data_IF_256098145501
#
_entry.id   IF_256098145501
#
_cell.length_a   1.000
_cell.length_b   1.000
_cell.length_c   1.000
_cell.angle_alpha   90.00
_cell.angle_beta   90.00
_cell.angle_gamma   90.00
#
_symmetry.space_group_name_H-M   'P 1'
#
loop_
_entity.id
_entity.type
_entity.pdbx_description
1 polymer ?
#
# COMPACT_ATOMS: atom_id res chain seq x y z
N UNK A 1 30.15 12.21 6.09
CA UNK A 1 28.73 11.13 5.37
C UNK A 1 28.17 10.90 6.34
N UNK A 2 27.02 10.78 6.57
CA UNK A 2 25.95 9.87 6.87
C UNK A 2 26.54 8.18 6.44
N UNK A 3 26.61 7.05 6.99
CA UNK A 3 26.60 6.31 6.59
C UNK A 3 25.22 5.76 6.91
N UNK A 4 24.73 5.04 5.46
CA UNK A 4 23.81 4.63 5.54
C UNK A 4 23.11 3.27 6.20
N UNK A 5 22.43 2.63 6.79
CA UNK A 5 22.43 1.70 7.55
C UNK A 5 20.91 1.51 7.42
N UNK A 6 20.36 0.76 6.50
CA UNK A 6 18.80 0.35 6.34
C UNK A 6 17.82 -0.32 7.56
N UNK A 7 18.78 -0.76 8.44
CA UNK A 7 18.43 -1.47 9.52
C UNK A 7 18.40 -0.48 11.15
N UNK A 8 18.94 1.05 11.26
CA UNK A 8 19.14 1.84 11.94
C UNK A 8 17.28 1.64 12.41
N UNK A 9 17.22 2.36 13.95
CA UNK A 9 15.82 3.26 13.70
C UNK A 9 16.20 4.70 14.12
N UNK A 10 17.30 5.35 13.62
CA UNK A 10 17.80 6.44 13.67
C UNK A 10 17.16 6.99 12.09
N UNK A 11 16.24 7.96 11.56
CA UNK A 11 15.83 8.48 10.40
C UNK A 11 16.99 9.20 9.67
N UNK A 12 18.23 9.83 9.96
CA UNK A 12 19.41 10.50 9.98
C UNK A 12 20.55 9.13 9.04
N UNK A 13 19.94 8.04 9.75
CA UNK A 13 21.19 7.11 9.21
C UNK A 13 20.78 6.20 8.07
N UNK A 14 19.15 6.45 7.90
CA UNK A 14 18.44 5.35 6.32
C UNK A 14 17.87 6.17 5.60
N UNK A 15 17.75 7.89 5.75
CA UNK A 15 17.31 8.64 5.05
C UNK A 15 18.38 9.55 4.32
N UNK A 16 19.16 9.55 3.06
CA UNK A 16 20.02 9.81 3.02
C UNK A 16 19.11 11.36 2.17
N UNK A 17 19.35 12.77 2.88
CA UNK A 17 18.99 13.53 2.22
C UNK A 17 19.45 14.29 1.23
N UNK A 18 21.22 14.25 1.29
CA UNK A 18 22.18 14.32 0.37
C UNK A 18 21.56 14.19 -1.51
N UNK A 19 21.60 12.57 -0.83
CA UNK A 19 21.40 11.80 -2.21
C UNK A 19 20.10 12.50 -2.91
N UNK A 20 18.82 12.45 -2.17
CA UNK A 20 17.11 13.02 -2.36
C UNK A 20 17.17 14.62 -3.15
N UNK A 21 18.58 15.32 -2.36
CA UNK A 21 18.28 16.87 -3.08
C UNK A 21 19.31 16.55 -4.03
N UNK A 22 20.36 15.71 -4.38
CA UNK A 22 21.14 15.58 -5.63
C UNK A 22 20.21 14.90 -6.53
N UNK A 23 19.36 13.72 -6.17
CA UNK A 23 18.59 13.32 -7.24
C UNK A 23 17.72 14.34 -8.19
N UNK A 24 17.08 15.25 -7.24
CA UNK A 24 15.88 15.85 -7.21
C UNK A 24 16.68 17.44 -8.16
N UNK A 25 17.58 16.99 -8.09
CA UNK A 25 18.60 18.90 -8.97
C UNK A 25 18.80 18.15 -9.71
N UNK A 26 19.47 16.99 -9.98
CA UNK A 26 19.60 16.22 -11.34
C UNK A 26 18.44 15.52 -12.19
N UNK A 27 16.80 15.06 -11.62
CA UNK A 27 16.34 15.55 -12.23
C UNK A 27 15.39 16.21 -13.23
N UNK A 28 15.35 17.68 -12.57
CA UNK A 28 15.03 18.75 -12.89
C UNK A 28 15.59 19.46 -13.92
N UNK A 29 17.19 19.02 -14.08
CA UNK A 29 18.47 19.55 -14.98
C UNK A 29 17.79 18.46 -16.44
N UNK A 30 17.49 17.23 -16.46
CA UNK A 30 17.19 16.16 -17.21
C UNK A 30 15.68 16.22 -17.91
N UNK A 31 14.77 16.69 -16.89
CA UNK A 31 13.63 16.62 -17.16
C UNK A 31 12.69 16.87 -18.59
N UNK A 32 13.77 17.51 -19.73
CA UNK A 32 13.51 17.65 -20.83
C UNK A 32 14.56 16.67 -21.76
N UNK A 33 15.48 16.04 -21.12
CA UNK A 33 16.06 15.54 -22.21
C UNK A 33 15.90 14.24 -22.92
N UNK A 34 15.31 14.13 -24.01
CA UNK A 34 14.71 13.32 -24.92
C UNK A 34 15.64 12.04 -24.77
N UNK A 35 16.64 12.46 -25.15
CA UNK A 35 17.65 10.82 -25.54
C UNK A 35 18.05 10.22 -24.10
N UNK A 36 17.82 10.80 -22.64
CA UNK A 36 17.95 10.11 -21.79
C UNK A 36 16.73 9.06 -21.41
N UNK A 37 15.56 9.98 -21.09
CA UNK A 37 14.26 9.72 -21.41
C UNK A 37 13.95 8.68 -22.21
N UNK A 38 14.11 8.82 -23.60
CA UNK A 38 13.95 7.12 -24.49
C UNK A 38 14.90 6.09 -24.18
N UNK A 39 15.88 6.60 -23.61
CA UNK A 39 17.04 5.50 -23.31
C UNK A 39 16.30 4.29 -22.08
N UNK A 40 16.01 5.39 -20.68
CA UNK A 40 15.23 4.88 -19.56
C UNK A 40 14.07 4.58 -20.13
N UNK A 41 13.17 4.78 -20.92
CA UNK A 41 11.70 3.75 -21.43
C UNK A 41 12.39 2.46 -22.15
N UNK A 42 13.14 2.18 -22.64
CA UNK A 42 13.70 1.23 -23.51
C UNK A 42 14.52 0.02 -22.21
N UNK A 43 15.12 0.87 -21.65
CA UNK A 43 15.65 0.19 -20.40
C UNK A 43 14.62 -1.05 -19.64
N UNK A 44 13.28 -0.07 -19.23
CA UNK A 44 12.66 -0.33 -18.42
C UNK A 44 11.58 -1.53 -19.19
N UNK A 45 11.54 -1.81 -20.74
CA UNK A 45 10.69 -2.65 -21.68
C UNK A 45 10.64 -3.57 -21.24
N UNK A 46 9.69 -4.40 -21.23
CA UNK A 46 9.51 -5.85 -20.33
C UNK A 46 10.14 -7.30 -21.56
N UNK A 47 10.77 -7.88 -21.30
CA UNK A 47 11.74 -8.94 -22.18
C UNK A 47 11.32 -10.39 -21.70
N UNK A 48 10.79 -11.07 -23.30
CA UNK A 48 10.12 -12.41 -22.69
C UNK A 48 11.30 -13.20 -22.53
N UNK A 49 12.19 -14.23 -22.41
CA UNK A 49 13.01 -15.13 -22.59
C UNK A 49 11.76 -16.21 -21.93
N UNK A 50 12.66 -17.49 -22.05
CA UNK A 50 12.94 -18.89 -22.00
C UNK A 50 11.87 -19.23 -20.03
N UNK A 51 12.61 -18.66 -19.49
CA UNK A 51 11.69 -18.17 -17.87
C UNK A 51 11.13 -17.24 -17.65
N UNK A 52 10.14 -16.97 -18.55
CA UNK A 52 9.23 -15.76 -18.32
C UNK A 52 9.35 -14.41 -19.00
N UNK A 53 8.92 -13.59 -17.80
CA UNK A 53 9.02 -11.99 -18.52
C UNK A 53 10.02 -11.31 -17.56
N UNK A 54 10.88 -10.50 -17.74
CA UNK A 54 11.72 -10.01 -17.02
C UNK A 54 11.46 -8.61 -17.25
N UNK A 55 11.86 -7.83 -16.50
CA UNK A 55 11.73 -5.85 -16.75
C UNK A 55 13.35 -5.40 -15.77
N UNK A 56 13.77 -4.60 -15.81
CA UNK A 56 15.08 -3.92 -15.63
C UNK A 56 14.50 -2.82 -14.51
N UNK A 57 15.10 -2.87 -13.32
CA UNK A 57 14.38 -1.81 -13.06
C UNK A 57 14.97 -0.58 -13.32
N UNK A 58 14.56 0.08 -12.19
CA UNK A 58 15.19 2.21 -12.49
C UNK A 58 15.96 2.41 -11.36
N UNK A 59 16.85 2.60 -11.17
CA UNK A 59 17.22 3.58 -10.23
C UNK A 59 16.58 4.65 -9.47
N UNK A 60 16.81 5.54 -8.60
CA UNK A 60 16.15 6.77 -7.70
C UNK A 60 16.01 7.54 -8.66
N UNK A 61 17.50 7.49 -9.27
CA UNK A 61 17.22 8.97 -10.15
C UNK A 61 16.56 8.61 -11.57
N UNK A 62 17.08 8.15 -12.42
CA UNK A 62 16.51 7.65 -13.71
C UNK A 62 15.06 7.57 -13.53
N UNK A 63 14.36 7.17 -12.36
CA UNK A 63 12.93 7.26 -11.94
C UNK A 63 12.60 8.81 -11.41
N UNK A 64 13.16 9.63 -11.14
CA UNK A 64 13.16 11.07 -10.64
C UNK A 64 13.25 11.54 -12.43
N UNK A 65 13.64 11.50 -13.15
CA UNK A 65 14.04 11.90 -14.52
C UNK A 65 12.85 11.93 -14.88
N UNK A 66 12.07 10.65 -15.23
CA UNK A 66 10.53 10.08 -15.56
C UNK A 66 9.47 10.47 -15.11
N UNK A 67 9.53 11.11 -13.94
CA UNK A 67 8.94 11.59 -12.93
C UNK A 67 8.59 13.64 -13.10
N UNK A 68 9.98 13.43 -13.49
CA UNK A 68 10.08 15.11 -13.24
C UNK A 68 9.50 15.45 -15.03
N UNK A 69 9.94 14.61 -15.61
CA UNK A 69 9.34 14.94 -17.18
C UNK A 69 8.11 15.65 -17.48
N UNK A 70 8.48 17.00 -18.36
CA UNK A 70 6.88 17.66 -18.83
C UNK A 70 6.65 17.60 -20.36
N UNK A 71 7.23 16.31 -20.99
CA UNK A 71 6.97 16.60 -22.43
C UNK A 71 6.28 15.59 -22.80
N UNK A 72 4.68 16.12 -22.67
CA UNK A 72 3.62 15.16 -23.25
C UNK A 72 3.49 14.15 -23.86
N UNK A 73 4.48 14.40 -25.07
CA UNK A 73 4.27 12.68 -25.87
C UNK A 73 5.16 11.96 -24.90
N UNK A 74 6.46 12.16 -24.43
CA UNK A 74 7.05 10.98 -23.34
C UNK A 74 6.37 10.95 -22.52
N UNK A 75 5.19 11.04 -21.79
CA UNK A 75 4.27 11.05 -20.71
C UNK A 75 3.39 10.17 -21.39
N UNK A 76 2.72 10.27 -22.38
CA UNK A 76 2.35 9.56 -22.92
C UNK A 76 2.62 7.96 -23.13
N UNK A 77 4.31 8.09 -24.20
CA UNK A 77 4.85 6.78 -24.04
C UNK A 77 4.91 6.07 -22.81
N UNK A 78 5.45 6.62 -21.55
CA UNK A 78 5.66 6.40 -20.09
C UNK A 78 4.23 5.02 -19.45
N UNK A 79 2.96 5.87 -20.09
CA UNK A 79 1.62 5.28 -19.79
C UNK A 79 1.47 4.13 -20.78
N UNK A 80 1.77 4.09 -22.23
CA UNK A 80 2.09 3.03 -22.86
C UNK A 80 2.84 2.15 -22.64
N UNK A 81 4.00 2.52 -22.32
CA UNK A 81 4.69 1.11 -21.62
C UNK A 81 4.77 0.71 -20.30
N UNK A 82 3.95 1.37 -19.01
CA UNK A 82 3.27 1.07 -18.32
C UNK A 82 2.04 0.15 -18.27
N UNK A 83 1.10 -0.09 -19.03
CA UNK A 83 0.50 -0.79 -19.89
C UNK A 83 0.87 -2.03 -20.28
N UNK A 84 2.14 -1.75 -21.63
CA UNK A 84 2.80 -3.06 -21.70
C UNK A 84 3.82 -4.21 -20.74
N UNK A 85 4.41 -3.44 -19.95
CA UNK A 85 4.28 -3.73 -18.45
C UNK A 85 3.53 -4.68 -17.75
N UNK A 86 2.26 -3.70 -17.43
CA UNK A 86 0.77 -4.69 -17.09
C UNK A 86 0.27 -5.86 -17.93
N UNK A 87 0.97 -5.78 -19.07
CA UNK A 87 0.16 -6.79 -19.96
C UNK A 87 1.21 -8.20 -20.07
N UNK A 88 2.16 -8.09 -19.83
CA UNK A 88 3.04 -9.07 -20.19
C UNK A 88 3.09 -9.53 -19.24
N UNK A 89 3.41 -9.13 -17.61
CA UNK A 89 3.02 -9.59 -16.25
C UNK A 89 1.56 -10.72 -15.85
N UNK A 90 0.51 -9.91 -16.18
CA UNK A 90 -0.44 -9.77 -14.97
C UNK A 90 -1.71 -10.04 -16.79
N UNK A 91 -1.67 -10.22 -17.85
CA UNK A 91 -2.05 -10.22 -19.06
C UNK A 91 -3.11 -9.35 -18.49
N UNK A 92 -4.49 -9.93 -19.18
CA UNK A 92 -5.90 -8.75 -18.80
C UNK A 92 -6.40 -9.43 -17.17
N UNK A 93 -5.69 -9.89 -16.41
CA UNK A 93 -6.21 -9.88 -14.66
C UNK A 93 -6.07 -8.66 -14.24
N UNK A 94 -7.30 -8.67 -13.64
CA UNK A 94 -7.81 -7.42 -12.01
C UNK A 94 -7.74 -8.39 -11.20
N UNK A 95 -7.04 -7.86 -10.43
CA UNK A 95 -7.33 -8.23 -8.77
C UNK A 95 -8.63 -7.45 -8.18
N UNK A 96 -9.35 -8.24 -7.76
CA UNK A 96 -10.73 -7.80 -7.13
C UNK A 96 -10.72 -8.07 -5.66
N UNK A 97 -10.85 -7.44 -4.89
CA UNK A 97 -10.92 -7.57 -3.19
C UNK A 97 -12.28 -6.78 -2.85
N UNK A 98 -12.53 -6.82 -1.54
CA UNK A 98 -13.63 -6.31 -1.22
C UNK A 98 -13.16 -5.70 0.36
N UNK A 99 -13.53 -4.18 0.93
CA UNK A 99 -13.16 -4.38 2.09
C UNK A 99 -13.77 -4.58 3.21
N UNK A 100 -13.55 -5.00 4.42
CA UNK A 100 -13.80 -5.53 5.64
C UNK A 100 -13.51 -4.35 6.74
N UNK A 101 -14.80 -3.24 7.45
CA UNK A 101 -14.48 -2.78 8.35
C UNK A 101 -15.19 -3.49 9.60
N UNK A 102 -13.93 -3.65 10.49
CA UNK A 102 -14.00 -4.18 11.61
C UNK A 102 -14.11 -3.44 12.86
N UNK A 103 -14.21 -2.12 12.77
CA UNK A 103 -14.15 -1.66 13.70
C UNK A 103 -13.58 -0.02 13.34
N UNK A 104 -15.24 1.20 13.84
CA UNK A 104 -14.81 2.62 13.49
C UNK A 104 -14.42 3.47 15.05
N UNK A 105 -13.66 2.62 15.89
CA UNK A 105 -13.34 3.17 17.20
C UNK A 105 -11.88 3.60 16.96
N UNK A 106 -11.68 4.86 16.54
CA UNK A 106 -9.95 5.75 16.59
C UNK A 106 -9.87 6.39 17.72
N UNK A 107 -9.00 6.92 17.78
CA UNK A 107 -8.34 7.77 19.18
C UNK A 107 -7.87 8.77 18.62
N UNK A 108 -7.50 9.27 17.23
CA UNK A 108 -6.48 10.34 16.42
C UNK A 108 -8.07 11.21 15.97
N UNK A 109 -7.24 12.34 15.74
CA UNK A 109 -8.35 13.42 15.62
C UNK A 109 -8.09 13.89 14.12
N UNK A 110 -7.63 12.98 13.00
CA UNK A 110 -7.80 13.16 11.57
C UNK A 110 -8.45 13.96 10.96
N UNK A 111 -8.55 15.45 10.68
CA UNK A 111 -9.81 16.45 10.65
C UNK A 111 -10.49 15.59 8.99
N UNK A 112 -10.20 14.81 8.19
CA UNK A 112 -10.90 14.64 6.93
C UNK A 112 -11.45 13.21 7.41
N UNK A 113 -11.35 12.56 8.72
CA UNK A 113 -11.40 10.46 8.60
C UNK A 113 -12.82 10.98 9.69
N UNK A 114 -14.07 10.25 8.89
CA UNK A 114 -15.18 9.88 9.72
C UNK A 114 -15.09 9.38 11.10
N UNK A 115 -13.97 8.51 11.45
CA UNK A 115 -13.28 8.05 12.60
C UNK A 115 -12.82 9.02 13.76
N UNK A 116 -12.67 10.06 13.55
CA UNK A 116 -11.55 10.65 14.16
C UNK A 116 -12.32 11.08 15.99
N UNK A 117 -12.14 10.81 16.92
CA UNK A 117 -12.22 11.03 18.15
C UNK A 117 -13.35 11.43 18.65
N UNK A 118 -13.18 12.82 17.99
CA UNK A 118 -14.12 13.91 18.26
C UNK A 118 -15.45 13.90 17.78
N UNK A 119 -15.69 13.02 16.37
CA UNK A 119 -17.23 13.05 15.48
C UNK A 119 -18.00 12.07 16.17
N UNK A 120 -18.88 12.99 16.78
CA UNK A 120 -20.18 12.84 17.79
C UNK A 120 -21.52 12.26 17.10
N UNK A 121 -21.20 12.18 15.21
CA UNK A 121 -21.99 11.89 14.65
C UNK A 121 -22.51 10.64 13.97
N UNK A 122 -21.01 9.72 14.30
CA UNK A 122 -21.38 8.56 14.53
C UNK A 122 -21.78 7.12 15.43
N UNK A 123 -22.27 6.14 15.00
CA UNK A 123 -22.40 5.35 16.46
C UNK A 123 -20.83 4.76 15.92
N UNK A 124 -20.37 4.51 17.27
CA UNK A 124 -19.08 3.49 18.06
C UNK A 124 -19.57 1.89 17.46
N UNK A 125 -18.75 1.47 16.52
CA UNK A 125 -19.18 -0.01 16.02
C UNK A 125 -17.89 -0.80 16.42
N UNK A 126 -17.65 -1.97 16.56
CA UNK A 126 -17.08 -3.28 16.61
C UNK A 126 -17.42 -4.29 16.55
N UNK A 127 -17.32 -4.97 15.21
CA UNK A 127 -17.79 -6.29 15.17
C UNK A 127 -17.68 -7.56 16.17
N UNK A 128 -18.44 -8.35 16.09
CA UNK A 128 -18.25 -9.44 16.59
C UNK A 128 -17.77 -10.41 16.00
N UNK A 129 -16.69 -11.64 16.09
CA UNK A 129 -16.69 -12.81 15.71
C UNK A 129 -17.82 -13.21 14.97
N UNK A 130 -19.21 -13.56 15.36
CA UNK A 130 -20.45 -13.67 14.55
C UNK A 130 -20.42 -12.98 13.85
N UNK A 131 -20.84 -11.75 13.90
CA UNK A 131 -20.99 -10.63 12.60
C UNK A 131 -19.50 -10.72 11.73
N UNK A 132 -18.81 -11.03 11.99
CA UNK A 132 -17.38 -10.79 10.76
C UNK A 132 -17.65 -12.20 9.75
N UNK A 133 -18.28 -13.35 10.67
CA UNK A 133 -18.53 -14.58 9.90
C UNK A 133 -19.38 -14.05 9.15
N UNK A 134 -20.85 -13.22 9.38
CA UNK A 134 -21.71 -13.27 8.73
C UNK A 134 -21.29 -12.20 7.37
N UNK A 135 -20.87 -11.39 7.61
CA UNK A 135 -20.05 -10.23 6.31
C UNK A 135 -18.97 -11.48 5.64
N UNK A 136 -18.23 -12.10 5.98
CA UNK A 136 -17.51 -12.90 5.37
C UNK A 136 -18.26 -14.20 4.18
N UNK A 137 -19.20 -14.33 4.98
CA UNK A 137 -20.34 -14.89 4.32
C UNK A 137 -21.16 -14.18 3.14
N UNK A 138 -21.28 -13.41 3.03
CA UNK A 138 -22.19 -12.18 1.97
C UNK A 138 -21.15 -12.31 1.01
N UNK A 139 -19.98 -11.80 1.75
CA UNK A 139 -18.87 -10.98 0.69
C UNK A 139 -18.63 -12.75 -0.54
N UNK A 140 -18.42 -13.70 0.39
CA UNK A 140 -18.44 -14.79 -0.35
C UNK A 140 -19.44 -15.20 -1.29
N UNK A 141 -20.92 -14.88 -1.27
CA UNK A 141 -21.63 -14.93 -1.66
C UNK A 141 -21.55 -13.78 -2.85
N UNK A 142 -20.62 -12.92 -2.69
CA UNK A 142 -20.51 -11.72 -4.16
C UNK A 142 -19.82 -12.37 -4.93
N UNK A 143 -18.58 -13.01 -4.87
CA UNK A 143 -17.63 -14.10 -5.40
C UNK A 143 -16.43 -13.50 -4.63
N UNK A 144 -16.20 -13.16 -4.28
CA UNK A 144 -14.72 -12.19 -3.22
C UNK A 144 -14.10 -13.78 -3.14
N UNK A 145 -13.09 -13.39 -3.30
CA UNK A 145 -11.83 -14.34 -2.10
C UNK A 145 -10.71 -13.36 -1.67
N UNK A 146 -10.72 -12.16 -1.40
CA UNK A 146 -9.63 -11.24 -1.14
C UNK A 146 -9.96 -10.27 -0.68
N UNK A 147 -9.90 -9.94 0.57
CA UNK A 147 -10.12 -8.85 1.62
C UNK A 147 -9.28 -7.94 2.13
N UNK A 148 -9.55 -6.75 2.05
CA UNK A 148 -8.90 -5.94 2.97
C UNK A 148 -9.28 -5.33 4.06
N UNK A 149 -8.91 -5.81 5.21
CA UNK A 149 -9.54 -5.59 6.64
C UNK A 149 -9.36 -4.29 7.02
N UNK A 150 -9.98 -2.87 7.49
CA UNK A 150 -9.67 -1.92 8.49
C UNK A 150 -10.20 -1.59 9.39
N UNK A 151 -10.07 -0.75 10.10
CA UNK A 151 -9.66 -0.83 11.70
C UNK A 151 -9.25 0.90 12.33
N UNK A 152 -10.10 1.58 13.05
CA UNK A 152 -9.29 3.27 13.27
C UNK A 152 -8.28 2.24 14.30
N UNK A 153 -7.33 3.08 14.92
CA UNK A 153 -6.41 2.79 15.43
C UNK A 153 -6.98 3.22 17.29
N UNK A 154 -6.84 2.52 17.95
CA UNK A 154 -7.34 2.40 19.38
C UNK A 154 -7.08 0.83 19.97
N UNK A 155 -6.07 1.27 20.66
CA UNK A 155 -5.45 0.19 20.94
C UNK A 155 -5.83 -1.05 22.54
N UNK A 156 -7.22 0.16 23.03
CA UNK A 156 -7.92 -0.21 23.89
C UNK A 156 -9.22 -1.14 23.05
N UNK A 157 -10.17 -0.91 22.39
CA UNK A 157 -11.16 -1.14 21.22
C UNK A 157 -10.45 -2.26 20.29
N UNK A 158 -9.37 -1.94 19.79
CA UNK A 158 -8.84 -2.54 18.38
C UNK A 158 -7.45 -3.02 18.58
N UNK A 159 -7.52 -3.85 20.51
CA UNK A 159 -5.93 -4.59 20.36
C UNK A 159 -5.47 -5.27 19.17
N UNK A 160 -4.12 -5.83 19.05
CA UNK A 160 -3.91 -6.48 18.25
C UNK A 160 -4.56 -8.03 17.97
N UNK A 161 -4.66 -8.59 19.30
CA UNK A 161 -5.65 -9.75 19.22
C UNK A 161 -7.11 -10.07 19.21
N UNK A 162 -7.26 -8.99 19.11
CA UNK A 162 -8.40 -9.00 17.73
C UNK A 162 -8.70 -8.72 16.59
N UNK A 163 -7.29 -8.00 16.51
CA UNK A 163 -7.49 -8.11 14.69
C UNK A 163 -6.91 -9.62 14.37
N UNK A 164 -6.17 -10.13 14.84
CA UNK A 164 -5.68 -11.36 14.76
C UNK A 164 -6.95 -12.73 14.78
N UNK A 165 -7.69 -12.48 15.95
CA UNK A 165 -8.84 -13.39 16.13
C UNK A 165 -9.86 -12.97 14.96
N UNK A 166 -10.41 -11.96 14.40
CA UNK A 166 -10.77 -11.60 13.06
C UNK A 166 -10.21 -12.20 11.99
N UNK A 167 -9.20 -12.44 11.53
CA UNK A 167 -7.89 -12.93 10.69
C UNK A 167 -8.37 -14.38 11.01
N UNK A 168 -8.13 -14.83 12.02
CA UNK A 168 -8.77 -16.72 11.87
C UNK A 168 -10.06 -16.88 11.76
N UNK A 169 -11.22 -16.10 11.88
CA UNK A 169 -12.24 -16.14 11.95
C UNK A 169 -12.60 -15.89 9.96
N UNK A 170 -12.12 -15.15 9.70
CA UNK A 170 -12.24 -14.60 7.94
C UNK A 170 -11.44 -15.95 7.59
N UNK A 171 -10.54 -16.85 7.84
CA UNK A 171 -10.23 -17.56 7.03
C UNK A 171 -10.42 -19.23 7.40
N UNK A 172 -11.09 -19.46 8.76
CA UNK A 172 -12.24 -20.44 8.84
C UNK A 172 -13.60 -20.48 8.40
N UNK A 173 -13.71 -19.35 7.62
CA UNK A 173 -15.30 -19.66 7.16
C UNK A 173 -14.90 -20.35 5.83
N UNK A 174 -16.06 -21.37 5.71
CA UNK A 174 -15.83 -22.42 4.43
C UNK A 174 -17.72 -22.14 3.62
N UNK A 175 -17.72 -21.27 2.46
CA UNK A 175 -19.22 -21.34 2.62
C UNK A 175 -19.21 -21.37 0.72
N UNK A 176 -20.46 -22.39 0.65
CA UNK A 176 -20.57 -23.15 -0.75
C UNK A 176 -18.98 -23.90 -0.83
N UNK A 177 -18.60 -23.03 -2.50
CA UNK A 177 -17.45 -23.16 -2.86
C UNK A 177 -16.31 -22.24 -3.11
N UNK A 178 -16.65 -21.37 -2.10
CA UNK A 178 -15.82 -20.46 -1.37
C UNK A 178 -14.80 -20.44 0.09
N UNK A 179 -14.34 -19.48 -0.34
CA UNK A 179 -13.00 -19.26 0.73
C UNK A 179 -12.41 -18.19 0.61
N UNK A 180 -11.93 -17.30 1.48
CA UNK A 180 -11.04 -16.24 1.65
C UNK A 180 -9.65 -16.70 1.29
N UNK A 181 -8.62 -16.22 0.34
CA UNK A 181 -7.38 -16.82 -0.18
C UNK A 181 -6.32 -15.89 0.59
N UNK A 182 -7.28 -14.18 0.41
CA UNK A 182 -6.17 -13.62 1.19
C UNK A 182 -6.65 -12.65 1.69
N UNK A 183 -6.19 -12.14 2.74
CA UNK A 183 -6.42 -11.06 3.77
C UNK A 183 -5.46 -10.14 3.61
N UNK A 184 -5.71 -8.51 3.39
CA UNK A 184 -4.50 -7.85 3.25
C UNK A 184 -5.23 -6.45 4.77
N UNK A 185 -4.20 -6.11 5.41
CA UNK A 185 -4.68 -5.37 6.56
C UNK A 185 -4.05 -3.88 6.29
N UNK A 186 -5.26 -3.00 6.69
CA UNK A 186 -4.77 -1.33 6.80
C UNK A 186 -5.33 -1.20 8.21
N UNK A 187 -4.46 -1.33 9.02
CA UNK A 187 -4.36 -0.21 9.90
C UNK A 187 -3.64 0.37 10.47
N UNK A 188 -3.50 1.16 11.65
CA UNK A 188 -2.44 2.09 12.21
C UNK A 188 -0.82 1.33 11.80
N UNK A 189 -0.38 2.50 12.28
CA UNK A 189 1.22 1.55 12.09
C UNK A 189 1.77 0.69 13.75
N UNK A 190 2.06 -0.41 13.68
CA UNK A 190 2.48 -0.82 14.66
C UNK A 190 3.46 -1.41 15.54
N UNK A 191 3.87 -2.57 16.21
CA UNK A 191 5.57 -2.85 16.81
C UNK A 191 5.80 -3.92 15.87
N UNK A 192 7.08 -4.03 15.62
CA UNK A 192 7.71 -5.10 15.19
C UNK A 192 6.98 -6.33 15.46
N UNK A 193 6.83 -6.27 16.74
CA UNK A 193 6.21 -7.98 17.43
C UNK A 193 4.81 -8.60 16.52
N UNK A 194 3.92 -7.17 16.80
CA UNK A 194 2.42 -7.25 16.08
C UNK A 194 2.80 -7.29 14.39
N UNK A 195 3.77 -7.17 13.98
CA UNK A 195 3.48 -6.96 12.86
C UNK A 195 4.29 -8.74 12.23
N UNK A 196 5.12 -9.30 13.74
CA UNK A 196 5.37 -10.73 13.28
C UNK A 196 4.12 -11.59 13.41
N UNK A 197 3.75 -11.09 14.36
CA UNK A 197 2.00 -11.72 15.02
C UNK A 197 1.21 -12.08 13.76
N UNK A 198 0.90 -10.94 13.09
CA UNK A 198 -0.22 -10.72 11.73
C UNK A 198 0.40 -11.50 10.28
N UNK A 199 2.24 -11.98 10.44
CA UNK A 199 2.92 -12.20 9.49
C UNK A 199 2.55 -13.81 9.41
N UNK A 200 2.90 -14.46 10.72
CA UNK A 200 2.33 -15.72 11.25
C UNK A 200 0.47 -16.24 11.49
N UNK A 201 -0.22 -14.73 11.40
CA UNK A 201 -1.64 -15.11 11.09
C UNK A 201 -1.83 -15.09 9.43
N UNK A 202 -0.88 -15.23 8.62
CA UNK A 202 -1.12 -15.43 7.21
C UNK A 202 -1.58 -14.39 6.33
N UNK A 203 -1.10 -13.01 6.65
CA UNK A 203 -1.88 -11.85 5.80
C UNK A 203 -1.21 -11.18 4.56
N UNK A 204 -1.78 -11.55 3.70
CA UNK A 204 -1.12 -11.34 2.68
C UNK A 204 -0.54 -9.73 2.29
N UNK A 205 -0.83 -8.67 2.76
CA UNK A 205 -0.26 -7.49 2.39
C UNK A 205 -0.79 -6.58 3.81
N UNK A 206 0.12 -6.13 4.17
CA UNK A 206 0.21 -5.20 5.09
C UNK A 206 0.25 -3.12 4.61
N UNK A 207 -0.89 -2.66 4.70
CA UNK A 207 -1.23 -1.24 3.83
C UNK A 207 -0.66 -0.48 4.68
N UNK A 208 -0.35 0.38 4.60
CA UNK A 208 -0.08 1.84 5.83
C UNK A 208 0.45 3.44 4.58
N UNK A 209 -0.47 3.99 5.14
CA UNK A 209 -0.79 5.48 4.31
C UNK A 209 0.27 6.19 5.04
N UNK A 210 0.88 6.99 3.97
CA UNK A 210 1.66 7.86 4.11
C UNK A 210 0.55 9.29 3.44
N UNK A 211 -0.70 9.78 3.87
CA UNK A 211 -1.48 10.69 3.73
C UNK A 211 -1.01 11.79 2.97
N UNK A 212 0.52 12.07 3.22
CA UNK A 212 1.02 13.22 3.09
C UNK A 212 2.50 13.62 3.31
N UNK A 213 3.32 13.65 2.78
CA UNK A 213 4.90 14.26 2.42
C UNK A 213 5.25 15.77 3.26
N UNK A 214 3.85 16.44 2.92
CA UNK A 214 4.21 17.97 3.56
C UNK A 214 3.82 17.81 4.66
N UNK A 215 5.10 18.27 5.43
CA UNK A 215 4.96 18.32 6.92
C UNK A 215 4.20 19.45 7.32
N UNK A 216 3.79 20.68 6.78
CA UNK A 216 3.06 21.72 7.26
C UNK A 216 1.10 21.12 7.15
N UNK A 217 0.71 20.49 6.45
CA UNK A 217 -0.23 19.91 5.75
C UNK A 217 -0.76 18.90 7.01
N UNK A 218 -0.08 17.89 7.17
CA UNK A 218 0.26 16.61 8.41
C UNK A 218 -0.09 17.51 9.07
N UNK A 219 1.04 18.35 9.87
CA UNK A 219 0.39 18.89 11.07
C UNK A 219 -0.82 19.43 11.67
N UNK A 220 -1.29 19.95 10.35
CA UNK A 220 -2.51 20.85 10.13
C UNK A 220 -4.05 19.72 10.11
N UNK A 221 -3.71 18.48 9.66
CA UNK A 221 -4.54 17.56 9.28
C UNK A 221 -4.76 16.58 10.37
N UNK A 222 -3.48 16.01 10.81
CA UNK A 222 -3.39 14.98 11.80
C UNK A 222 -2.87 15.47 13.17
#
# INVERSE_FOLDING_TARGET
MSIYNPKSMKAEEFINDVEIRETIAYAQANKNNVELIDSLLEKARPVKNGSGVTCAGLSHREAAVLLACEIPEKVEEMYKLANEIKLAFYGNRIVMFAPLYLSNYCVNGCVYCPYHMKNKHIARIKLTQEQVRAEVIALQDMGHKRLAIEAGEDPVNNPIEYILDCIRTIYSVHHKNGDIRRVNVNIAATTVENYRKLKEAGIGTYILFQETYNKKSYLELH
#
